data_IF_991960673336
#
_entry.id   IF_991960673336
#
_cell.length_a   1.000
_cell.length_b   1.000
_cell.length_c   1.000
_cell.angle_alpha   90.00
_cell.angle_beta   90.00
_cell.angle_gamma   90.00
#
_symmetry.space_group_name_H-M   'P 1'
#
loop_
_entity.id
_entity.type
_entity.pdbx_description
1 polymer ?
#
# COMPACT_ATOMS: atom_id res chain seq x y z
N UNK A 1 -17.90 -5.70 5.30
CA UNK A 1 -16.06 -5.12 4.77
C UNK A 1 -15.08 -5.78 4.00
N UNK A 2 -15.31 -7.61 4.36
CA UNK A 2 -14.84 -8.48 3.54
C UNK A 2 -14.84 -8.38 1.87
N UNK A 3 -16.26 -8.13 1.47
CA UNK A 3 -16.50 -7.61 -0.07
C UNK A 3 -15.65 -6.79 -0.43
N UNK A 4 -15.94 -5.90 0.63
CA UNK A 4 -15.14 -4.16 -0.19
C UNK A 4 -13.37 -4.61 -0.04
N UNK A 5 -12.79 -4.89 0.94
CA UNK A 5 -11.41 -5.11 0.64
C UNK A 5 -10.74 -6.28 0.10
N UNK A 6 -11.75 -7.29 -0.18
CA UNK A 6 -11.44 -8.06 -1.11
C UNK A 6 -11.78 -7.67 -3.09
N UNK A 7 -12.77 -6.89 -3.04
CA UNK A 7 -13.04 -5.70 -4.35
C UNK A 7 -11.56 -5.12 -4.84
N UNK A 8 -11.52 -4.57 -3.56
CA UNK A 8 -9.91 -3.03 -3.90
C UNK A 8 -8.45 -3.62 -4.53
N UNK A 9 -8.27 -5.21 -3.47
CA UNK A 9 -7.16 -5.63 -3.41
C UNK A 9 -7.03 -6.45 -4.85
N UNK A 10 -8.24 -6.91 -5.25
CA UNK A 10 -8.16 -7.40 -6.71
C UNK A 10 -8.24 -6.65 -7.80
N UNK A 11 -8.60 -5.28 -7.69
CA UNK A 11 -8.40 -3.78 -8.64
C UNK A 11 -7.26 -3.79 -8.60
N UNK A 12 -6.62 -3.63 -10.41
CA UNK A 12 -5.25 -3.93 -10.53
C UNK A 12 -5.29 -2.31 -10.38
N UNK A 13 -3.59 -1.81 -10.59
CA UNK A 13 -3.50 -0.71 -10.86
C UNK A 13 -3.41 0.04 -12.56
N UNK A 14 -3.86 0.96 -12.30
CA UNK A 14 -3.60 1.73 -14.21
C UNK A 14 -2.19 1.39 -14.70
N UNK A 15 -2.05 1.43 -16.08
CA UNK A 15 -0.74 1.05 -16.67
C UNK A 15 -0.24 2.62 -16.34
N UNK A 16 -0.77 3.32 -16.51
CA UNK A 16 0.00 4.83 -16.01
C UNK A 16 0.53 5.05 -14.66
N UNK A 17 -0.29 4.65 -13.54
CA UNK A 17 0.37 4.45 -12.59
C UNK A 17 1.56 3.82 -11.98
N UNK A 18 1.00 2.50 -13.00
CA UNK A 18 2.57 1.90 -13.03
C UNK A 18 3.98 2.03 -13.61
N UNK A 19 3.39 2.58 -14.52
CA UNK A 19 5.03 3.20 -15.13
C UNK A 19 5.60 4.51 -14.32
N UNK A 20 4.55 5.33 -13.81
CA UNK A 20 5.07 6.40 -12.85
C UNK A 20 5.63 6.14 -11.59
N UNK A 21 4.93 4.44 -10.97
CA UNK A 21 5.72 4.31 -9.53
C UNK A 21 7.00 3.31 -10.08
N UNK A 22 7.33 2.78 -11.39
CA UNK A 22 8.70 2.11 -11.92
C UNK A 22 9.44 3.11 -12.12
N UNK A 23 9.22 4.21 -12.46
CA UNK A 23 10.36 5.62 -13.53
C UNK A 23 10.54 6.42 -11.79
N UNK A 24 10.05 6.20 -10.63
CA UNK A 24 10.02 6.25 -9.62
C UNK A 24 11.28 6.11 -8.57
N UNK A 25 11.04 4.63 -8.84
CA UNK A 25 11.54 3.54 -7.70
C UNK A 25 13.04 3.36 -8.69
N UNK A 26 13.05 3.71 -9.98
CA UNK A 26 14.43 3.51 -11.01
C UNK A 26 14.99 4.79 -9.81
N UNK A 27 14.23 5.93 -10.56
CA UNK A 27 15.14 7.10 -10.09
C UNK A 27 15.88 7.18 -8.58
N UNK A 28 15.24 6.49 -7.65
CA UNK A 28 15.67 6.38 -5.84
C UNK A 28 16.37 5.72 -6.05
N UNK A 29 16.32 4.48 -6.14
CA UNK A 29 16.79 3.34 -5.93
C UNK A 29 18.31 2.68 -6.53
N UNK A 30 18.08 3.11 -7.81
CA UNK A 30 19.27 2.44 -8.92
C UNK A 30 18.67 1.05 -8.95
N UNK A 31 17.54 1.06 -9.00
CA UNK A 31 17.44 -0.46 -8.86
C UNK A 31 17.97 -1.31 -10.83
N UNK A 32 18.73 -1.19 -11.85
CA UNK A 32 19.07 -1.87 -12.59
C UNK A 32 18.70 -3.17 -12.66
N UNK A 33 18.67 -4.15 -11.37
CA UNK A 33 18.83 -5.83 -11.08
C UNK A 33 18.17 -6.51 -10.54
N UNK A 34 16.76 -5.46 -9.74
CA UNK A 34 15.40 -6.49 -9.36
C UNK A 34 15.40 -6.76 -7.98
N UNK A 35 16.84 -6.29 -7.47
CA UNK A 35 17.66 -7.05 -6.19
C UNK A 35 17.16 -6.64 -4.48
N UNK A 36 16.25 -5.23 -4.71
CA UNK A 36 16.13 -5.04 -3.42
C UNK A 36 14.40 -5.59 -3.01
N UNK A 37 14.80 -5.25 -2.08
CA UNK A 37 13.28 -5.55 -0.69
C UNK A 37 12.96 -3.98 -0.52
N UNK A 38 11.51 -3.97 -0.83
CA UNK A 38 10.81 -2.88 -0.73
C UNK A 38 9.83 -3.54 0.61
N UNK A 39 9.22 -2.69 1.64
CA UNK A 39 8.43 -2.19 2.26
C UNK A 39 6.82 -1.48 1.81
N UNK A 40 5.93 -1.99 1.79
CA UNK A 40 4.09 -1.12 1.48
C UNK A 40 3.86 -0.85 2.93
N UNK A 41 3.93 0.42 3.12
CA UNK A 41 3.05 1.08 4.52
C UNK A 41 1.91 1.92 4.09
N UNK A 42 0.49 1.74 4.68
CA UNK A 42 0.13 2.41 4.84
C UNK A 42 0.79 4.40 5.12
N UNK A 43 -0.36 5.52 4.50
CA UNK A 43 0.01 6.61 5.25
C UNK A 43 -1.53 7.50 5.05
N UNK A 44 -2.32 7.17 5.36
CA UNK A 44 -3.42 7.75 5.10
C UNK A 44 -3.74 9.19 5.62
N UNK A 45 -4.58 10.02 4.74
CA UNK A 45 -5.04 11.05 5.59
C UNK A 45 -5.81 11.03 6.28
N UNK A 46 -5.52 11.85 7.62
CA UNK A 46 -6.36 12.11 8.88
C UNK A 46 -5.94 10.66 9.63
N UNK A 47 -4.91 10.03 9.48
CA UNK A 47 -4.73 9.15 10.44
C UNK A 47 -3.42 9.49 11.58
N UNK A 48 -3.16 10.12 11.31
CA UNK A 48 -2.35 11.31 12.64
C UNK A 48 -2.76 12.45 12.93
N UNK A 49 -3.36 12.67 13.84
CA UNK A 49 -3.72 14.17 14.39
C UNK A 49 -2.76 14.48 15.67
N UNK A 50 -3.35 16.13 15.81
CA UNK A 50 -2.11 16.44 16.83
C UNK A 50 -2.69 16.04 18.54
N UNK A 51 -3.98 15.30 18.66
CA UNK A 51 -4.27 14.63 19.75
C UNK A 51 -4.33 12.97 19.75
N UNK A 52 -4.58 12.70 18.48
CA UNK A 52 -4.43 11.07 18.32
C UNK A 52 -3.57 10.73 17.26
N UNK A 53 -2.75 9.70 17.05
CA UNK A 53 -1.72 8.44 16.23
C UNK A 53 -2.86 7.34 16.13
N UNK A 54 -3.58 7.26 14.63
CA UNK A 54 -3.88 5.65 14.45
C UNK A 54 -2.65 4.64 14.57
N UNK A 55 -1.86 4.69 15.08
CA UNK A 55 -0.96 3.51 14.74
C UNK A 55 -1.77 2.00 14.99
N UNK A 56 -1.10 1.15 14.02
CA UNK A 56 -1.81 -0.10 13.89
C UNK A 56 -3.34 -0.17 13.29
N UNK A 57 -3.63 0.48 12.71
CA UNK A 57 -4.67 0.36 11.81
C UNK A 57 -5.22 -0.35 10.86
N UNK A 58 -3.91 -0.15 10.05
CA UNK A 58 -4.09 -0.56 8.86
C UNK A 58 -2.40 -1.60 8.49
N UNK A 59 -2.79 -2.51 7.71
CA UNK A 59 -1.38 -3.32 7.35
C UNK A 59 0.05 -3.00 6.75
N UNK A 60 0.96 -3.40 7.13
CA UNK A 60 1.98 -3.38 6.39
C UNK A 60 2.63 -4.06 5.94
N UNK A 61 3.46 -4.34 4.82
CA UNK A 61 3.88 -5.23 3.95
C UNK A 61 5.16 -5.28 3.50
N UNK A 62 5.87 -5.98 4.42
CA UNK A 62 7.61 -5.65 4.18
C UNK A 62 7.78 -7.08 3.50
N UNK A 63 9.40 -6.59 2.90
CA UNK A 63 9.87 -8.01 2.37
C UNK A 63 9.59 -8.21 1.23
N UNK A 64 8.91 -7.19 0.19
CA UNK A 64 8.66 -7.14 -1.07
C UNK A 64 9.30 -7.47 -2.10
N UNK A 65 9.90 -8.28 -3.01
CA UNK A 65 10.79 -8.41 -3.99
C UNK A 65 10.49 -8.05 -5.52
N UNK A 66 10.87 -7.61 -5.69
CA UNK A 66 10.84 -7.18 -7.40
C UNK A 66 9.15 -6.14 -7.37
N UNK A 67 9.25 -5.28 -8.42
CA UNK A 67 8.34 -4.83 -9.09
C UNK A 67 6.84 -5.72 -9.40
N UNK A 68 7.13 -6.63 -9.55
CA UNK A 68 5.55 -7.15 -9.99
C UNK A 68 4.81 -7.78 -8.49
N UNK A 69 5.48 -7.92 -7.41
CA UNK A 69 5.40 -7.89 -6.01
C UNK A 69 4.83 -6.64 -5.45
N UNK A 70 5.42 -5.77 -5.59
CA UNK A 70 5.29 -4.47 -5.36
C UNK A 70 3.68 -3.82 -5.84
N UNK A 71 3.38 -3.95 -7.34
CA UNK A 71 1.86 -3.79 -7.54
C UNK A 71 0.88 -4.64 -7.17
N UNK A 72 1.91 -6.03 -6.89
CA UNK A 72 0.11 -6.60 -5.78
C UNK A 72 -0.09 -6.24 -4.67
N UNK A 73 0.86 -5.84 -3.41
CA UNK A 73 0.97 -5.15 -2.30
C UNK A 73 0.14 -3.55 -2.28
N UNK A 74 0.84 -3.10 -3.13
CA UNK A 74 -0.03 -1.77 -2.85
C UNK A 74 -1.35 -1.74 -2.83
N UNK A 75 -2.49 -2.57 -3.24
CA UNK A 75 -3.89 -2.38 -3.62
C UNK A 75 -4.55 -3.45 -2.48
N UNK A 76 -3.45 -4.44 -1.79
CA UNK A 76 -3.53 -4.84 -0.44
C UNK A 76 -3.90 -3.99 0.62
N UNK A 77 -2.64 -3.35 0.32
CA UNK A 77 -2.26 -2.24 1.57
C UNK A 77 -3.80 -0.81 1.14
N UNK A 78 -4.11 -0.49 0.26
CA UNK A 78 -5.49 0.45 -0.15
C UNK A 78 -6.31 -0.23 0.14
N UNK A 79 -6.52 -1.53 0.27
CA UNK A 79 -7.68 -2.30 1.25
C UNK A 79 -7.68 -2.66 2.44
N UNK A 80 -6.29 -2.30 2.87
CA UNK A 80 -6.72 -2.51 4.43
C UNK A 80 -7.27 -0.84 4.85
N UNK A 81 -7.51 -0.20 4.93
CA UNK A 81 -8.21 0.94 5.25
C UNK A 81 -10.12 0.58 5.29
N UNK A 82 -10.24 -0.71 4.51
CA UNK A 82 -11.73 -0.71 4.48
C UNK A 82 -11.98 -2.12 5.61
N UNK A 83 -10.69 -2.52 6.07
CA UNK A 83 -10.74 -3.53 7.32
C UNK A 83 -11.96 -2.71 8.33
N UNK A 84 -12.35 -4.22 8.89
CA UNK A 84 -13.23 -3.92 10.06
C UNK A 84 -12.47 -3.00 11.22
N UNK A 85 -11.30 -3.41 11.88
CA UNK A 85 -10.51 -2.55 12.90
C UNK A 85 -10.71 -0.78 11.90
N UNK A 86 -9.65 -0.92 11.11
CA UNK A 86 -9.66 0.72 10.61
C UNK A 86 -10.76 1.09 10.14
N UNK A 87 -12.35 0.62 9.79
CA UNK A 87 -13.11 1.03 9.78
C UNK A 87 -14.10 1.74 11.48
N UNK A 88 -13.98 0.83 11.97
CA UNK A 88 -14.28 1.10 13.59
C UNK A 88 -13.63 2.03 13.93
N UNK A 89 -12.13 2.33 14.11
CA UNK A 89 -11.18 3.29 14.41
C UNK A 89 -11.86 4.61 13.98
N UNK A 90 -12.39 5.11 13.03
CA UNK A 90 -12.58 5.75 11.54
C UNK A 90 -14.27 6.68 12.24
N UNK A 91 -14.84 5.76 13.23
CA UNK A 91 -16.61 6.04 12.94
C UNK A 91 -16.43 7.34 14.49
#
# INVERSE_FOLDING_TARGET
MKRTTALIAKTDISDRLKAEIDGMVAEIFDDAEGSKMYAVRSSAVGEDTSLTSAAGQMDTFPGINGMEKLFEAIPECWASNFSFQAVQYRR
#
